data_IF_971325360451
#
_entry.id   IF_971325360451
#
_cell.length_a   1.000
_cell.length_b   1.000
_cell.length_c   1.000
_cell.angle_alpha   90.00
_cell.angle_beta   90.00
_cell.angle_gamma   90.00
#
_symmetry.space_group_name_H-M   'P 1'
#
loop_
_entity.id
_entity.type
_entity.pdbx_description
1 polymer ?
#
# COMPACT_ATOMS: atom_id res chain seq x y z
N UNK A 1 -5.30 -34.83 32.70
CA UNK A 1 -4.65 -35.86 32.24
C UNK A 1 -4.36 -35.20 30.22
N UNK A 2 -3.16 -35.26 30.38
CA UNK A 2 -2.79 -34.86 28.93
C UNK A 2 -2.99 -36.24 27.61
N UNK A 3 -3.30 -35.66 26.01
CA UNK A 3 -3.60 -36.28 25.56
C UNK A 3 -2.20 -37.08 24.74
N UNK A 4 -2.71 -38.59 24.23
CA UNK A 4 -1.36 -39.14 24.34
C UNK A 4 -0.62 -38.58 22.42
N UNK A 5 0.41 -38.43 22.43
CA UNK A 5 1.05 -38.06 21.00
C UNK A 5 1.33 -39.24 20.18
N UNK A 6 0.91 -39.24 19.43
CA UNK A 6 1.39 -40.50 18.60
C UNK A 6 3.03 -40.02 17.95
N UNK A 7 3.25 -41.03 17.68
CA UNK A 7 4.59 -40.63 16.83
C UNK A 7 4.56 -41.15 15.59
N UNK A 8 5.15 -40.25 14.50
CA UNK A 8 5.20 -40.88 13.26
C UNK A 8 5.90 -41.67 12.61
N UNK A 9 6.91 -42.03 13.56
CA UNK A 9 7.88 -42.92 12.75
C UNK A 9 7.41 -43.98 13.29
N UNK A 10 6.01 -44.65 13.79
CA UNK A 10 5.55 -45.52 14.30
C UNK A 10 5.01 -46.54 12.68
N UNK A 11 4.34 -44.93 11.86
CA UNK A 11 3.70 -45.76 10.86
C UNK A 11 4.43 -45.99 9.91
N UNK A 12 5.43 -44.85 9.28
CA UNK A 12 6.08 -45.14 8.24
C UNK A 12 6.98 -46.68 8.21
N UNK A 13 7.44 -46.96 9.60
CA UNK A 13 8.19 -48.29 9.36
C UNK A 13 7.37 -49.53 9.18
N UNK A 14 6.13 -49.51 9.83
CA UNK A 14 5.61 -50.93 9.53
C UNK A 14 4.88 -51.14 7.75
N UNK A 15 4.75 -50.11 7.11
CA UNK A 15 4.00 -49.60 5.81
C UNK A 15 4.95 -50.33 4.88
N UNK A 16 6.32 -49.36 4.97
CA UNK A 16 7.41 -50.02 3.88
C UNK A 16 7.99 -51.26 3.95
N UNK A 17 7.81 -51.87 5.63
CA UNK A 17 8.68 -53.35 5.75
C UNK A 17 7.89 -54.61 5.04
N UNK A 18 6.92 -54.46 4.71
CA UNK A 18 6.47 -55.68 4.51
C UNK A 18 6.36 -56.06 2.52
N UNK A 19 7.39 -54.81 2.15
CA UNK A 19 6.94 -54.72 0.76
C UNK A 19 8.07 -55.11 -0.14
N UNK A 20 9.24 -55.25 0.60
CA UNK A 20 10.51 -55.63 0.23
C UNK A 20 11.18 -56.80 -0.10
N UNK A 21 10.45 -57.71 0.15
CA UNK A 21 10.61 -59.18 0.37
C UNK A 21 10.11 -60.08 -1.08
N UNK A 22 9.65 -59.68 -1.70
CA UNK A 22 8.97 -60.01 -3.34
C UNK A 22 9.85 -59.94 -3.95
N UNK A 23 10.39 -60.90 -5.04
CA UNK A 23 11.58 -60.37 -6.04
C UNK A 23 11.24 -59.81 -7.42
N UNK A 24 10.00 -60.46 -7.40
CA UNK A 24 8.92 -60.23 -8.56
C UNK A 24 8.19 -58.82 -8.67
N UNK A 25 8.19 -57.79 -7.91
CA UNK A 25 7.51 -56.74 -7.52
C UNK A 25 7.99 -55.77 -8.18
N UNK A 26 9.45 -55.72 -8.08
CA UNK A 26 10.51 -54.49 -8.24
C UNK A 26 10.66 -54.65 -9.96
N UNK A 27 10.69 -55.54 -10.95
CA UNK A 27 10.34 -55.20 -11.80
C UNK A 27 8.75 -53.96 -12.68
N UNK A 28 7.71 -54.98 -12.06
CA UNK A 28 6.58 -54.17 -12.24
C UNK A 28 6.50 -53.09 -11.46
N UNK A 29 6.72 -52.31 -10.25
CA UNK A 29 6.79 -51.29 -10.30
C UNK A 29 7.74 -50.14 -11.67
N UNK A 30 8.91 -50.62 -11.47
CA UNK A 30 9.42 -50.06 -12.51
C UNK A 30 9.07 -49.17 -13.75
N UNK A 31 8.36 -51.01 -14.47
CA UNK A 31 7.54 -50.38 -15.85
C UNK A 31 6.69 -49.34 -15.74
N UNK A 32 5.40 -49.73 -14.41
CA UNK A 32 4.12 -48.65 -14.09
C UNK A 32 4.73 -47.18 -13.85
N UNK A 33 5.76 -46.74 -12.99
CA UNK A 33 6.63 -45.40 -12.88
C UNK A 33 6.82 -45.28 -14.42
N UNK A 34 7.38 -45.90 -15.16
CA UNK A 34 7.99 -45.44 -16.67
C UNK A 34 7.02 -44.39 -17.78
N UNK A 35 5.92 -45.66 -17.64
CA UNK A 35 5.14 -45.12 -18.20
C UNK A 35 3.73 -43.88 -17.76
N UNK A 36 3.73 -44.39 -16.19
CA UNK A 36 2.84 -42.99 -15.99
C UNK A 36 3.32 -41.80 -15.71
N UNK A 37 4.86 -41.62 -15.99
CA UNK A 37 5.64 -40.38 -16.15
C UNK A 37 5.49 -39.49 -17.39
N UNK A 38 5.16 -40.22 -18.95
CA UNK A 38 5.26 -39.13 -20.30
C UNK A 38 3.59 -38.75 -19.66
N UNK A 39 2.58 -39.51 -19.64
CA UNK A 39 0.97 -39.04 -19.36
C UNK A 39 0.96 -38.21 -18.95
N UNK A 40 1.82 -38.06 -17.55
CA UNK A 40 1.57 -36.61 -16.52
C UNK A 40 1.95 -35.38 -17.18
N UNK A 41 3.34 -36.02 -17.66
CA UNK A 41 4.21 -34.36 -18.68
C UNK A 41 2.98 -33.93 -19.60
N UNK A 42 2.31 -34.71 -20.27
CA UNK A 42 1.87 -34.45 -21.29
C UNK A 42 0.28 -33.88 -20.73
N UNK A 43 0.03 -34.18 -19.76
CA UNK A 43 -1.69 -34.07 -19.44
C UNK A 43 -1.03 -32.45 -18.59
N UNK A 44 -0.24 -32.42 -18.11
CA UNK A 44 0.28 -30.58 -17.72
C UNK A 44 0.73 -29.99 -18.98
N UNK A 45 1.46 -30.68 -19.89
CA UNK A 45 1.62 -29.70 -21.11
C UNK A 45 0.12 -28.86 -21.83
N UNK A 46 -0.63 -30.16 -21.81
CA UNK A 46 -1.70 -29.64 -22.30
C UNK A 46 -2.59 -28.39 -21.59
N UNK A 47 -2.43 -28.22 -20.13
CA UNK A 47 -3.33 -27.91 -19.06
C UNK A 47 -2.62 -26.47 -18.91
N UNK A 48 -1.23 -26.52 -19.44
CA UNK A 48 -0.64 -24.98 -19.61
C UNK A 48 -0.70 -24.92 -20.71
N UNK A 49 -0.90 -25.15 -21.86
CA UNK A 49 -1.48 -24.28 -23.33
C UNK A 49 -2.89 -24.58 -23.23
N UNK A 50 -4.08 -25.44 -22.47
CA UNK A 50 -5.57 -24.35 -22.50
C UNK A 50 -5.20 -23.20 -21.93
N UNK A 51 -4.14 -22.79 -20.94
CA UNK A 51 -4.49 -21.72 -19.97
C UNK A 51 -3.59 -20.39 -20.49
N UNK A 52 -2.60 -20.78 -21.93
CA UNK A 52 -2.49 -19.33 -22.18
C UNK A 52 -3.11 -18.78 -23.93
N UNK A 53 -3.70 -20.01 -24.53
CA UNK A 53 -4.96 -19.68 -25.24
C UNK A 53 -6.68 -19.29 -25.00
N UNK A 54 -6.71 -19.37 -23.19
CA UNK A 54 -8.44 -18.87 -22.83
C UNK A 54 -8.42 -17.23 -23.04
N UNK A 55 -9.25 -16.99 -24.06
CA UNK A 55 -9.89 -15.52 -24.17
C UNK A 55 -10.30 -15.04 -22.77
N UNK A 56 -9.70 -14.41 -22.10
CA UNK A 56 -10.09 -13.65 -20.35
C UNK A 56 -11.41 -13.47 -21.12
N UNK A 57 -12.71 -13.49 -20.19
CA UNK A 57 -13.83 -13.49 -20.67
C UNK A 57 -13.99 -12.21 -20.23
N UNK A 58 -14.54 -11.12 -20.74
CA UNK A 58 -14.83 -9.71 -20.86
C UNK A 58 -15.93 -9.73 -20.01
N UNK A 59 -15.84 -9.96 -18.77
CA UNK A 59 -16.73 -9.52 -17.84
C UNK A 59 -17.29 -8.01 -17.88
N UNK A 60 -18.67 -8.23 -18.23
CA UNK A 60 -19.53 -6.53 -18.70
C UNK A 60 -18.79 -5.60 -17.08
N UNK A 61 -17.65 -4.78 -17.40
CA UNK A 61 -17.12 -3.83 -16.94
C UNK A 61 -18.14 -2.85 -16.54
N UNK A 62 -18.58 -3.02 -15.03
CA UNK A 62 -19.82 -1.70 -14.28
C UNK A 62 -18.56 -0.88 -13.53
N UNK A 63 -18.51 0.92 -14.44
CA UNK A 63 -17.65 1.51 -14.05
C UNK A 63 -17.85 1.11 -12.40
N UNK A 64 -16.60 1.60 -11.85
CA UNK A 64 -16.29 2.05 -10.10
C UNK A 64 -16.94 3.46 -10.21
N UNK A 65 -17.60 3.88 -9.77
CA UNK A 65 -18.49 5.31 -10.26
C UNK A 65 -17.07 6.91 -9.71
N UNK A 66 -16.27 6.39 -10.21
CA UNK A 66 -14.94 7.39 -9.90
C UNK A 66 -15.37 8.53 -11.23
N UNK A 67 -15.64 10.19 -11.05
CA UNK A 67 -15.56 10.65 -12.23
C UNK A 67 -14.67 10.73 -12.83
N UNK A 68 -14.62 10.37 -14.11
CA UNK A 68 -13.49 10.35 -15.10
C UNK A 68 -11.95 11.17 -15.55
N UNK A 69 -11.72 12.08 -14.31
CA UNK A 69 -10.72 12.93 -13.96
C UNK A 69 -10.26 12.69 -12.69
N UNK A 70 -10.35 11.27 -11.91
CA UNK A 70 -9.45 11.35 -11.00
C UNK A 70 -9.62 12.53 -9.74
N UNK A 71 -10.71 12.71 -9.78
CA UNK A 71 -10.64 14.02 -8.77
C UNK A 71 -11.72 13.36 -8.27
N UNK A 72 -11.99 13.72 -6.55
CA UNK A 72 -13.14 13.16 -5.78
C UNK A 72 -13.32 14.81 -4.82
N UNK A 73 -14.68 14.76 -4.82
CA UNK A 73 -15.66 15.96 -4.22
C UNK A 73 -15.26 15.74 -2.63
N UNK A 74 -14.55 16.17 -1.46
CA UNK A 74 -14.66 16.23 -0.04
C UNK A 74 -15.33 17.38 0.62
N UNK A 75 -16.39 17.33 0.69
CA UNK A 75 -17.14 18.70 1.40
C UNK A 75 -16.75 19.15 2.59
N UNK A 76 -15.52 20.01 2.85
CA UNK A 76 -15.09 20.67 3.69
C UNK A 76 -14.91 22.28 3.37
N UNK A 77 -15.52 22.63 4.54
CA UNK A 77 -15.89 24.15 4.49
C UNK A 77 -15.44 25.22 5.52
N UNK A 78 -14.93 26.15 5.69
CA UNK A 78 -14.32 26.82 4.96
C UNK A 78 -13.04 26.08 4.08
N UNK A 79 -13.49 26.44 2.79
CA UNK A 79 -12.22 25.96 1.30
C UNK A 79 -11.52 26.90 0.85
N UNK A 80 -10.11 27.16 0.45
CA UNK A 80 -10.09 28.20 -0.34
C UNK A 80 -9.14 27.60 -1.35
N UNK A 81 -9.64 28.09 -2.81
CA UNK A 81 -8.74 27.31 -3.76
C UNK A 81 -7.15 27.77 -3.81
N UNK A 82 -6.78 26.43 -4.02
CA UNK A 82 -5.17 26.95 -4.34
C UNK A 82 -4.80 27.68 -5.65
N UNK A 83 -4.29 28.69 -5.77
CA UNK A 83 -4.03 29.23 -7.08
C UNK A 83 -3.40 28.74 -8.43
N UNK A 84 -2.43 27.86 -7.83
CA UNK A 84 -1.73 27.32 -8.84
C UNK A 84 -2.27 25.88 -9.10
N UNK A 85 -3.16 25.47 -8.52
CA UNK A 85 -4.02 23.78 -8.82
C UNK A 85 -5.56 24.21 -8.59
N UNK A 86 -6.03 25.37 -9.18
CA UNK A 86 -7.88 25.53 -8.94
C UNK A 86 -8.65 24.62 -8.59
N UNK A 87 -8.66 23.49 -9.36
CA UNK A 87 -8.80 21.90 -9.38
C UNK A 87 -8.93 21.36 -7.29
N UNK A 88 -7.96 21.72 -6.85
CA UNK A 88 -7.92 21.52 -5.77
C UNK A 88 -8.01 23.00 -4.38
N UNK A 89 -8.71 23.02 -3.02
CA UNK A 89 -9.15 23.52 -2.60
C UNK A 89 -8.08 23.34 -0.89
N UNK A 90 -7.71 24.49 0.00
CA UNK A 90 -7.06 24.09 1.10
C UNK A 90 -8.03 24.25 1.93
N UNK A 91 -8.48 23.42 3.46
CA UNK A 91 -8.77 23.16 3.89
C UNK A 91 -8.50 24.69 5.02
N UNK A 92 -9.32 25.90 5.56
CA UNK A 92 -9.07 26.87 5.99
C UNK A 92 -9.17 26.56 7.99
N UNK A 93 -10.36 25.95 8.06
CA UNK A 93 -10.53 25.87 9.53
C UNK A 93 -10.35 27.03 10.38
N UNK A 94 -11.22 26.94 11.36
CA UNK A 94 -10.84 25.43 12.63
C UNK A 94 -11.91 24.72 12.71
N UNK A 95 -11.95 23.32 12.56
CA UNK A 95 -13.22 22.52 12.39
C UNK A 95 -13.71 23.17 14.07
N UNK A 96 -15.19 22.81 13.82
CA UNK A 96 -16.00 23.08 15.05
C UNK A 96 -16.94 21.98 15.39
N UNK A 97 -17.40 21.64 16.41
CA UNK A 97 -18.23 20.66 17.20
C UNK A 97 -19.96 20.55 16.18
N UNK A 98 -20.07 21.59 15.36
CA UNK A 98 -20.99 22.01 15.00
C UNK A 98 -21.26 21.29 13.78
N UNK A 99 -20.08 21.48 12.99
CA UNK A 99 -19.65 20.80 11.63
C UNK A 99 -19.32 19.59 11.77
N UNK A 100 -19.56 18.87 12.64
CA UNK A 100 -19.67 17.25 12.93
C UNK A 100 -20.60 16.65 12.21
N UNK A 101 -20.38 15.39 10.99
CA UNK A 101 -21.50 14.29 10.46
C UNK A 101 -22.13 13.55 11.95
N UNK A 102 -23.25 13.49 11.85
CA UNK A 102 -24.00 12.87 12.97
C UNK A 102 -23.70 11.52 13.02
N UNK A 103 -23.72 10.31 11.16
CA UNK A 103 -23.21 9.55 10.95
C UNK A 103 -22.06 9.43 10.76
N UNK A 104 -20.56 9.08 11.64
CA UNK A 104 -19.41 8.85 11.60
C UNK A 104 -19.88 7.21 11.54
N UNK A 105 -18.87 6.80 10.55
CA UNK A 105 -18.48 5.27 10.69
C UNK A 105 -18.01 4.68 12.55
N UNK A 106 -17.96 3.86 13.11
CA UNK A 106 -17.86 3.79 14.21
C UNK A 106 -16.15 2.61 13.44
N UNK A 107 -14.94 3.21 14.43
CA UNK A 107 -13.47 2.40 14.02
C UNK A 107 -14.04 0.93 14.69
N UNK A 108 -13.73 0.03 14.08
CA UNK A 108 -13.62 -1.38 13.76
C UNK A 108 -12.43 -1.57 14.69
N UNK A 109 -12.75 -1.44 16.50
CA UNK A 109 -12.08 -2.55 17.26
C UNK A 109 -11.05 -2.84 17.43
N UNK A 110 -10.62 -3.54 16.43
CA UNK A 110 -9.35 -4.64 16.04
C UNK A 110 -8.61 -4.30 14.80
N UNK A 111 -7.41 -4.74 15.07
CA UNK A 111 -6.39 -4.93 13.72
C UNK A 111 -7.25 -5.59 12.62
N UNK A 112 -7.67 -5.19 11.51
CA UNK A 112 -7.34 -5.40 10.89
C UNK A 112 -6.54 -5.89 9.34
N UNK A 113 -6.65 -6.86 9.13
CA UNK A 113 -5.56 -6.85 7.18
C UNK A 113 -6.01 -5.87 6.67
N UNK A 114 -4.81 -5.62 5.65
CA UNK A 114 -4.43 -4.59 5.25
C UNK A 114 -5.94 -4.91 3.83
N UNK A 115 -6.71 -3.75 3.58
CA UNK A 115 -7.59 -4.17 2.55
C UNK A 115 -7.28 -4.22 0.83
N UNK A 116 -7.99 -4.97 0.11
CA UNK A 116 -7.33 -5.43 -1.26
C UNK A 116 -7.69 -3.88 -1.44
N UNK A 117 -6.53 -3.75 -3.09
CA UNK A 117 -7.13 -2.23 -3.60
C UNK A 117 -7.70 -2.68 -4.73
N UNK A 118 -9.42 -2.45 -4.29
CA UNK A 118 -10.30 -2.94 -4.90
C UNK A 118 -11.37 -1.71 -4.68
N UNK A 119 -12.43 -1.80 -5.57
CA UNK A 119 -13.57 -0.68 -6.06
C UNK A 119 -13.49 0.48 -5.71
N UNK A 120 -13.77 1.39 -5.17
CA UNK A 120 -13.03 2.74 -4.54
C UNK A 120 -12.52 3.36 -3.91
N UNK A 121 -11.75 4.21 -4.04
CA UNK A 121 -10.30 3.93 -3.07
C UNK A 121 -9.95 5.80 -3.64
N UNK A 122 -10.12 6.45 -2.26
CA UNK A 122 -9.73 7.89 -2.44
C UNK A 122 -8.69 8.72 -1.59
N UNK A 123 -7.46 8.93 -2.01
CA UNK A 123 -6.57 9.66 -1.89
C UNK A 123 -6.52 10.61 -1.07
N UNK A 124 -6.19 11.04 0.49
CA UNK A 124 -6.42 12.14 0.75
C UNK A 124 -5.06 12.79 1.47
N UNK A 125 -4.84 14.19 0.94
CA UNK A 125 -3.33 14.55 1.61
C UNK A 125 -3.39 15.86 2.70
N UNK A 126 -2.23 15.77 3.35
CA UNK A 126 -2.46 16.22 4.85
C UNK A 126 -0.43 16.76 4.43
N UNK A 127 -0.08 17.99 4.03
CA UNK A 127 0.83 18.59 3.80
C UNK A 127 0.99 19.40 5.84
N UNK A 128 2.26 18.71 5.52
CA UNK A 128 3.09 18.96 6.72
C UNK A 128 4.75 19.80 6.84
N UNK A 129 4.16 21.28 7.16
CA UNK A 129 5.21 22.12 7.58
C UNK A 129 6.75 21.68 7.77
N UNK A 130 7.65 21.96 8.14
CA UNK A 130 9.16 22.04 8.69
C UNK A 130 10.16 22.84 8.79
N UNK A 131 10.61 23.23 9.86
CA UNK A 131 11.64 24.40 10.19
C UNK A 131 10.77 26.12 10.38
N UNK A 132 9.64 25.99 10.87
CA UNK A 132 8.96 27.47 10.74
C UNK A 132 8.13 27.74 9.27
N UNK A 133 8.63 27.01 8.32
CA UNK A 133 8.16 26.99 6.85
C UNK A 133 7.07 26.02 6.26
N UNK A 134 5.76 26.28 6.15
CA UNK A 134 5.04 25.61 5.33
C UNK A 134 5.34 25.34 4.03
N UNK A 135 4.53 24.58 3.60
CA UNK A 135 4.46 24.13 1.79
C UNK A 135 3.50 25.65 1.11
N UNK A 136 4.61 26.22 -0.26
CA UNK A 136 3.88 26.43 -1.42
C UNK A 136 2.41 26.28 -1.54
N UNK A 137 1.90 27.22 -2.28
CA UNK A 137 0.33 26.49 -3.10
C UNK A 137 1.15 25.99 -4.29
N UNK A 138 2.12 26.08 -5.21
CA UNK A 138 3.18 25.66 -6.41
C UNK A 138 3.57 24.20 -6.00
N UNK A 139 4.35 24.23 -4.80
CA UNK A 139 4.75 22.77 -3.77
C UNK A 139 3.35 21.85 -4.10
N UNK A 140 2.44 22.12 -3.72
CA UNK A 140 1.25 21.30 -3.33
C UNK A 140 0.91 21.46 -4.56
N UNK A 141 0.96 21.87 -5.35
CA UNK A 141 0.26 22.20 -7.27
C UNK A 141 0.90 20.66 -7.54
N UNK A 142 2.71 20.72 -7.59
CA UNK A 142 2.86 19.37 -7.88
C UNK A 142 2.86 17.91 -7.29
N UNK A 143 2.70 18.43 -6.22
CA UNK A 143 2.32 17.21 -5.57
C UNK A 143 1.37 16.43 -5.41
N UNK A 144 0.08 17.24 -5.88
CA UNK A 144 -1.21 16.27 -6.15
C UNK A 144 -1.38 16.25 -7.55
N UNK A 145 -0.58 17.11 -8.38
CA UNK A 145 -0.51 16.76 -10.41
C UNK A 145 0.43 14.98 -10.04
N UNK A 146 1.44 14.94 -9.15
CA UNK A 146 2.29 13.92 -9.30
C UNK A 146 1.28 12.63 -8.37
N UNK A 147 0.59 12.71 -7.95
CA UNK A 147 -0.54 11.88 -7.24
C UNK A 147 -1.39 11.61 -8.23
N UNK A 148 -2.42 12.22 -8.98
CA UNK A 148 -3.24 12.42 -9.68
C UNK A 148 -2.76 11.22 -10.95
N UNK A 149 -1.50 11.51 -11.35
CA UNK A 149 -0.87 10.79 -12.55
C UNK A 149 -0.10 9.64 -11.95
N UNK A 150 -0.04 8.72 -10.83
CA UNK A 150 0.33 7.38 -9.28
C UNK A 150 -1.11 6.97 -9.25
N UNK A 151 -2.39 7.79 -8.94
CA UNK A 151 -3.53 7.37 -8.89
C UNK A 151 -4.08 6.45 -10.84
N UNK A 152 -4.20 7.32 -11.38
CA UNK A 152 -4.40 6.80 -13.05
C UNK A 152 -3.48 5.36 -13.45
N UNK A 153 -2.23 5.62 -12.97
CA UNK A 153 -1.48 4.34 -13.37
C UNK A 153 -1.53 3.19 -12.53
N UNK A 154 -1.93 3.62 -11.27
CA UNK A 154 -2.57 2.27 -10.29
C UNK A 154 -3.89 1.70 -11.15
N UNK A 155 -5.37 2.18 -11.43
CA UNK A 155 -6.06 2.12 -12.47
C UNK A 155 -5.59 1.01 -13.41
N UNK A 156 -4.67 2.05 -13.91
CA UNK A 156 -4.55 1.52 -15.67
C UNK A 156 -3.71 -0.10 -15.16
N UNK A 157 -2.55 -0.52 -14.54
CA UNK A 157 -2.35 -1.56 -13.75
C UNK A 157 -3.28 -2.43 -13.36
N UNK A 158 -4.05 -2.30 -12.60
CA UNK A 158 -5.31 -2.89 -12.35
C UNK A 158 -5.90 -3.48 -13.55
N UNK A 159 -6.29 -2.44 -14.44
CA UNK A 159 -6.96 -2.99 -15.24
C UNK A 159 -6.44 -4.03 -16.32
N UNK A 160 -4.95 -4.15 -16.23
CA UNK A 160 -4.21 -5.48 -16.85
C UNK A 160 -4.20 -7.04 -16.12
N UNK A 161 -4.88 -7.00 -14.65
CA UNK A 161 -5.01 -7.93 -14.08
C UNK A 161 -6.54 -8.20 -14.16
N UNK A 162 -7.60 -7.18 -14.86
CA UNK A 162 -8.65 -7.36 -15.28
C UNK A 162 -10.00 -7.04 -13.85
N UNK A 163 -8.77 -6.25 -12.61
CA UNK A 163 -10.02 -5.90 -11.49
C UNK A 163 -10.16 -4.56 -12.03
N UNK A 164 -11.37 -4.12 -11.37
CA UNK A 164 -12.09 -2.95 -11.22
C UNK A 164 -11.79 -2.19 -9.78
N UNK A 165 -11.09 -1.37 -9.72
CA UNK A 165 -10.63 -0.54 -8.96
C UNK A 165 -10.91 1.38 -9.56
N UNK A 166 -10.75 1.84 -8.79
CA UNK A 166 -11.09 3.75 -8.93
C UNK A 166 -10.27 4.22 -8.00
N UNK A 167 -8.80 4.70 -8.34
CA UNK A 167 -8.43 5.21 -7.24
C UNK A 167 -8.67 6.95 -7.68
N UNK A 168 -9.01 7.87 -6.59
CA UNK A 168 -9.21 9.32 -7.07
C UNK A 168 -7.94 9.85 -5.73
N UNK A 169 -8.12 11.14 -6.46
CA UNK A 169 -7.52 12.24 -5.03
C UNK A 169 -8.58 13.42 -5.04
N UNK A 170 -8.77 13.57 -3.47
CA UNK A 170 -9.56 14.40 -2.68
C UNK A 170 -9.22 15.88 -3.56
N UNK A 171 -10.11 16.56 -3.52
CA UNK A 171 -10.38 18.04 -3.55
C UNK A 171 -9.74 19.29 -3.18
N UNK A 172 -9.96 18.45 -1.60
CA UNK A 172 -10.06 19.13 -0.45
C UNK A 172 -8.44 18.52 -0.25
N UNK A 173 -7.48 19.80 0.09
CA UNK A 173 -6.30 18.75 1.05
C UNK A 173 -5.95 19.74 2.48
N UNK A 174 -5.47 19.16 3.17
CA UNK A 174 -5.44 19.89 4.78
C UNK A 174 -3.87 20.27 4.21
N UNK A 175 -3.54 21.47 5.36
CA UNK A 175 -1.87 22.13 4.96
C UNK A 175 -1.79 22.80 6.40
N UNK A 176 -1.00 22.26 7.65
CA UNK A 176 -0.43 23.14 8.69
C UNK A 176 0.77 23.75 8.43
N UNK A 177 1.20 24.69 8.97
CA UNK A 177 2.36 25.37 8.87
C UNK A 177 3.28 24.42 10.18
N UNK A 178 4.65 23.79 10.01
CA UNK A 178 5.60 23.08 11.01
C UNK A 178 5.44 23.79 11.90
N UNK A 179 5.73 23.11 13.38
CA UNK A 179 6.03 24.13 14.32
C UNK A 179 7.83 24.65 14.72
N UNK A 180 7.55 25.88 14.47
CA UNK A 180 9.77 25.73 15.08
C UNK A 180 10.02 24.96 16.46
N UNK A 181 9.90 23.45 16.72
CA UNK A 181 10.20 22.47 17.63
C UNK A 181 11.57 22.18 16.77
N UNK A 182 12.51 22.29 17.88
CA UNK A 182 13.85 21.17 18.08
C UNK A 182 13.09 20.17 17.86
N UNK A 183 12.60 19.50 16.96
CA UNK A 183 11.74 18.40 16.63
C UNK A 183 12.55 16.85 17.36
N UNK A 184 12.54 16.38 18.41
CA UNK A 184 13.08 15.53 18.67
C UNK A 184 14.17 14.56 17.57
N UNK A 185 15.43 14.75 17.76
CA UNK A 185 16.09 14.19 17.21
C UNK A 185 16.47 12.78 16.39
N UNK A 186 16.34 12.35 14.85
CA UNK A 186 16.07 11.15 14.82
C UNK A 186 17.79 10.52 15.42
N UNK A 187 17.86 10.14 16.60
CA UNK A 187 18.75 9.19 17.01
C UNK A 187 18.54 7.60 15.92
N UNK A 188 18.99 7.74 14.80
CA UNK A 188 19.64 6.42 14.21
C UNK A 188 20.72 5.80 15.23
N UNK A 189 19.80 5.05 16.11
CA UNK A 189 20.41 4.23 16.95
C UNK A 189 21.43 2.98 16.07
N UNK A 190 22.54 2.91 15.91
CA UNK A 190 23.41 2.23 14.87
C UNK A 190 23.54 1.13 16.13
N UNK A 191 22.84 -0.02 16.10
CA UNK A 191 23.41 -1.32 16.90
C UNK A 191 23.73 -2.56 15.99
N UNK A 192 24.30 -3.05 15.85
CA UNK A 192 24.39 -4.39 15.84
C UNK A 192 24.39 -5.42 14.82
N UNK A 193 24.39 -4.46 13.27
CA UNK A 193 24.20 -5.87 11.76
C UNK A 193 22.65 -6.07 12.00
N UNK A 194 21.54 -5.50 11.83
CA UNK A 194 20.41 -6.53 11.82
C UNK A 194 19.29 -4.21 12.12
N UNK A 195 18.90 -3.94 10.88
CA UNK A 195 17.79 -2.98 11.04
C UNK A 195 16.35 -3.53 10.97
N UNK A 196 16.56 -3.57 12.80
CA UNK A 196 15.21 -4.16 13.55
C UNK A 196 14.93 -4.13 14.45
N UNK A 197 14.40 -2.59 14.75
CA UNK A 197 13.69 -1.93 15.71
C UNK A 197 13.19 -0.90 14.94
N UNK A 198 12.60 -0.24 14.15
CA UNK A 198 12.56 1.49 13.93
C UNK A 198 11.14 1.28 13.49
N UNK A 199 9.89 0.02 13.16
CA UNK A 199 8.94 0.15 12.36
C UNK A 199 7.91 1.04 13.57
N UNK A 200 7.84 0.13 15.19
CA UNK A 200 7.02 0.54 16.00
C UNK A 200 6.72 1.91 16.12
N UNK A 201 8.27 2.77 16.78
CA UNK A 201 7.98 3.84 16.76
C UNK A 201 7.73 4.91 16.03
N UNK A 202 7.67 4.65 14.55
CA UNK A 202 7.53 5.49 12.90
C UNK A 202 6.07 5.18 13.01
N UNK A 203 5.37 4.18 13.72
CA UNK A 203 3.60 4.22 13.77
C UNK A 203 3.26 5.37 14.82
N UNK A 204 3.51 5.24 15.86
CA UNK A 204 3.82 6.23 17.27
C UNK A 204 3.73 7.23 16.59
N UNK A 205 4.81 7.91 16.35
CA UNK A 205 5.35 8.65 15.54
C UNK A 205 4.28 9.55 14.86
N UNK A 206 3.99 8.73 13.50
CA UNK A 206 2.95 9.07 12.27
C UNK A 206 1.62 10.14 13.06
N UNK A 207 1.10 8.41 14.02
CA UNK A 207 -0.21 9.02 14.75
C UNK A 207 0.13 10.41 15.59
N UNK A 208 1.35 10.52 16.03
CA UNK A 208 1.06 11.67 16.66
C UNK A 208 1.55 12.89 16.00
N UNK A 209 2.19 12.98 14.85
CA UNK A 209 1.83 14.00 14.16
C UNK A 209 0.68 14.38 13.72
N UNK A 210 -0.02 13.30 12.89
CA UNK A 210 -0.90 13.73 12.60
C UNK A 210 -2.12 14.11 13.55
N UNK A 211 -2.19 13.63 14.79
CA UNK A 211 -3.15 14.41 16.16
C UNK A 211 -2.40 15.75 16.29
N UNK A 212 -1.73 15.55 16.09
CA UNK A 212 -1.20 17.28 16.65
C UNK A 212 -1.30 18.26 15.06
N UNK A 213 -1.75 17.62 14.18
CA UNK A 213 -1.97 18.32 12.88
C UNK A 213 -3.45 18.40 12.99
N UNK A 214 -3.77 17.73 13.46
CA UNK A 214 -5.61 17.73 13.34
C UNK A 214 -6.21 18.33 14.30
N UNK A 215 -5.46 18.60 15.88
CA UNK A 215 -5.48 20.07 16.31
C UNK A 215 -5.42 20.93 16.25
N UNK A 216 -4.27 21.07 15.70
CA UNK A 216 -4.31 22.73 14.96
C UNK A 216 -5.39 23.22 14.13
N UNK A 217 -5.91 22.02 13.48
CA UNK A 217 -7.08 22.22 12.07
C UNK A 217 -8.48 22.53 13.13
N UNK A 218 -8.20 22.12 13.97
CA UNK A 218 -9.36 22.32 15.16
C UNK A 218 -10.12 20.85 15.11
N UNK A 219 -9.61 19.67 14.84
CA UNK A 219 -9.99 18.29 15.48
C UNK A 219 -9.65 18.28 16.70
N UNK A 220 -10.43 17.09 17.57
CA UNK A 220 -10.20 16.62 18.74
C UNK A 220 -8.76 15.85 18.20
N UNK A 221 -8.18 15.07 17.60
CA UNK A 221 -7.22 14.17 17.27
C UNK A 221 -7.39 13.78 15.57
N UNK A 222 -6.02 12.81 15.34
CA UNK A 222 -6.59 11.52 14.48
C UNK A 222 -7.78 11.07 13.94
N UNK A 223 -8.10 10.46 14.95
CA UNK A 223 -8.75 9.28 14.90
C UNK A 223 -10.45 10.50 14.35
N UNK A 224 -10.56 10.97 15.24
CA UNK A 224 -11.91 12.18 14.87
C UNK A 224 -11.63 12.82 13.70
N UNK A 225 -10.48 13.28 13.37
CA UNK A 225 -9.88 13.70 11.43
C UNK A 225 -10.50 12.32 10.76
N UNK A 226 -10.04 11.34 10.98
CA UNK A 226 -10.11 10.45 9.99
C UNK A 226 -11.35 9.99 9.57
N UNK A 227 -12.01 9.55 11.08
CA UNK A 227 -13.79 9.68 10.93
C UNK A 227 -14.49 10.53 10.42
N UNK A 228 -14.44 12.14 10.45
CA UNK A 228 -14.79 12.94 9.86
C UNK A 228 -14.76 13.27 8.27
N UNK A 229 -13.90 12.71 7.49
CA UNK A 229 -13.08 12.18 6.39
C UNK A 229 -14.05 11.31 5.95
N UNK A 230 -13.46 10.17 6.60
CA UNK A 230 -14.42 8.94 5.98
C UNK A 230 -15.99 8.91 5.90
N UNK A 231 -16.61 9.74 6.75
CA UNK A 231 -18.15 9.73 6.68
C UNK A 231 -18.73 10.78 5.50
N UNK A 232 -17.59 11.79 4.96
CA UNK A 232 -18.15 12.52 3.69
C UNK A 232 -17.70 11.53 2.44
N UNK A 233 -17.29 10.87 2.84
CA UNK A 233 -16.48 9.54 1.58
C UNK A 233 -17.23 8.58 1.53
N UNK A 234 -18.52 8.38 1.71
CA UNK A 234 -19.08 6.59 1.55
C UNK A 234 -18.83 5.75 0.78
N UNK A 235 -18.66 5.03 1.09
CA UNK A 235 -18.48 3.54 0.21
C UNK A 235 -16.84 3.64 -0.53
N UNK A 236 -15.99 4.79 0.20
CA UNK A 236 -14.79 4.41 -0.58
C UNK A 236 -13.54 3.50 0.46
N UNK A 237 -12.60 3.48 0.34
CA UNK A 237 -11.60 3.16 1.12
C UNK A 237 -10.62 4.51 0.80
N UNK A 238 -10.38 5.15 2.80
CA UNK A 238 -9.76 6.48 2.48
C UNK A 238 -7.98 6.28 2.82
N UNK A 239 -7.47 6.57 1.59
CA UNK A 239 -5.81 5.86 2.16
C UNK A 239 -5.17 7.69 2.17
N UNK A 240 -4.20 7.62 3.13
CA UNK A 240 -4.02 9.18 3.57
C UNK A 240 -2.62 8.97 3.35
N UNK A 241 -2.03 10.32 2.73
CA UNK A 241 -0.93 10.71 2.37
C UNK A 241 -0.38 11.61 3.32
N UNK A 242 0.78 11.73 3.99
CA UNK A 242 1.26 12.77 4.77
C UNK A 242 2.47 12.94 4.34
N UNK A 243 2.25 14.58 3.73
CA UNK A 243 3.57 14.94 3.00
C UNK A 243 4.26 15.61 3.80
N UNK A 244 5.51 15.30 4.45
CA UNK A 244 6.17 16.82 5.03
C UNK A 244 7.28 17.00 4.39
N UNK A 245 7.68 18.24 4.72
CA UNK A 245 8.37 19.26 4.33
C UNK A 245 9.95 18.91 4.88
N UNK A 246 10.51 17.86 4.74
CA UNK A 246 12.00 17.48 5.48
C UNK A 246 12.31 16.22 3.84
N UNK A 247 13.87 16.26 4.07
CA UNK A 247 14.50 15.21 3.46
C UNK A 247 14.05 14.03 4.54
N UNK A 248 13.93 12.68 3.79
CA UNK A 248 14.26 11.38 4.31
C UNK A 248 13.42 10.21 3.50
N UNK A 249 13.12 9.36 4.00
CA UNK A 249 13.15 7.95 3.31
C UNK A 249 11.55 7.89 3.63
N UNK A 250 10.69 7.99 2.56
CA UNK A 250 9.62 7.56 2.91
C UNK A 250 9.03 6.10 3.29
N UNK A 251 8.02 5.78 3.90
CA UNK A 251 7.44 4.92 4.25
C UNK A 251 6.00 4.45 4.82
N UNK A 252 5.24 3.56 4.29
CA UNK A 252 3.75 3.62 4.60
C UNK A 252 3.46 2.71 6.18
N UNK A 253 2.70 3.02 6.39
CA UNK A 253 2.53 2.35 8.42
C UNK A 253 1.08 1.84 7.37
N UNK A 254 0.62 0.30 7.31
CA UNK A 254 -0.54 -0.28 6.80
C UNK A 254 -1.57 -0.51 7.65
N UNK A 255 -2.48 -0.72 7.63
CA UNK A 255 -4.13 -0.75 8.71
C UNK A 255 -3.50 -1.96 9.32
N UNK A 256 -2.98 -3.33 9.68
CA UNK A 256 -2.63 -4.09 10.02
C UNK A 256 -1.16 -3.76 11.08
N UNK A 257 -0.64 -2.66 10.64
CA UNK A 257 0.61 -2.20 11.87
C UNK A 257 0.19 -1.15 12.36
N UNK A 258 -0.98 -0.05 12.34
CA UNK A 258 -1.39 1.18 12.71
C UNK A 258 -1.88 0.59 14.49
N UNK A 259 -1.56 0.91 15.66
CA UNK A 259 -2.28 1.38 16.81
C UNK A 259 -3.80 1.78 16.28
N UNK A 260 -3.85 3.03 15.65
CA UNK A 260 -5.04 3.44 15.16
C UNK A 260 -5.77 2.80 14.19
N UNK A 261 -6.89 2.03 14.64
CA UNK A 261 -7.54 0.97 13.50
C UNK A 261 -8.27 2.02 12.81
N UNK A 262 -8.70 1.57 11.03
CA UNK A 262 -8.90 2.37 10.35
C UNK A 262 -8.27 3.28 9.51
N UNK A 263 -7.35 3.39 10.21
CA UNK A 263 -6.04 4.84 9.46
C UNK A 263 -4.95 3.98 8.98
N UNK A 264 -4.84 3.68 7.29
CA UNK A 264 -3.70 3.72 6.94
C UNK A 264 -3.17 4.58 6.43
N UNK A 265 -1.77 4.75 6.55
CA UNK A 265 -1.12 6.21 6.69
C UNK A 265 0.42 5.92 5.77
N UNK A 266 0.29 6.83 4.58
CA UNK A 266 1.78 7.21 3.93
C UNK A 266 2.39 8.05 4.13
N UNK A 267 4.09 8.26 4.93
CA UNK A 267 4.96 8.95 4.84
C UNK A 267 5.73 9.64 3.81
N UNK A 268 5.21 10.52 3.09
CA UNK A 268 5.76 10.90 1.86
C UNK A 268 6.73 12.39 2.11
N UNK A 269 8.20 11.66 2.32
CA UNK A 269 9.25 13.16 2.18
C UNK A 269 8.98 13.96 1.43
N UNK A 270 9.44 14.95 1.16
CA UNK A 270 9.53 15.89 0.49
C UNK A 270 10.72 15.39 -0.85
N UNK A 271 11.78 14.82 0.25
CA UNK A 271 12.73 14.79 -0.67
C UNK A 271 13.24 13.29 -0.57
N UNK A 272 13.58 12.28 -1.44
CA UNK A 272 14.42 11.11 -0.90
C UNK A 272 15.68 11.14 -0.56
N UNK A 273 15.83 10.69 0.96
CA UNK A 273 17.36 11.11 1.71
C UNK A 273 17.88 9.74 2.91
N UNK A 274 19.30 9.77 3.06
CA UNK A 274 19.04 8.78 3.64
C UNK A 274 18.79 9.01 5.53
N UNK A 275 18.95 10.32 5.61
CA UNK A 275 18.99 11.08 6.93
C UNK A 275 17.82 12.17 6.27
N UNK A 276 17.36 12.52 7.65
CA UNK A 276 16.16 14.24 7.93
C UNK A 276 17.33 15.23 7.65
N UNK A 277 17.26 15.96 6.92
CA UNK A 277 18.00 17.48 6.27
C UNK A 277 16.60 18.54 6.26
N UNK A 278 17.14 19.44 6.60
CA UNK A 278 16.28 20.65 5.74
C UNK A 278 16.51 20.82 4.27
N UNK A 279 15.17 21.42 3.78
CA UNK A 279 15.28 21.48 2.32
C UNK A 279 15.89 22.82 2.03
N UNK A 280 16.87 22.46 1.08
CA UNK A 280 17.72 23.84 0.52
C UNK A 280 16.72 24.64 -0.34
N UNK A 281 16.16 23.30 -1.56
CA UNK A 281 15.42 23.69 -2.91
C UNK A 281 13.73 23.15 -2.46
N UNK A 282 12.87 23.49 -3.16
CA UNK A 282 11.86 23.54 -3.21
C UNK A 282 11.54 21.62 -3.50
N UNK A 283 11.05 21.09 -2.82
CA UNK A 283 10.61 19.33 -3.21
C UNK A 283 10.19 19.55 -4.72
N UNK A 284 10.49 18.32 -5.86
CA UNK A 284 9.67 17.77 -6.95
C UNK A 284 9.53 16.35 -6.62
N UNK A 285 8.08 16.45 -6.33
CA UNK A 285 7.80 14.81 -6.23
C UNK A 285 7.77 13.99 -7.24
N UNK A 286 7.91 12.51 -6.82
CA UNK A 286 8.29 11.56 -7.62
C UNK A 286 6.79 11.00 -8.05
N UNK A 287 6.25 10.41 -8.62
CA UNK A 287 4.98 9.64 -8.71
C UNK A 287 5.13 8.33 -9.10
N UNK A 288 6.85 7.87 -9.26
CA UNK A 288 6.63 6.75 -8.76
C UNK A 288 6.78 6.19 -7.10
N UNK A 289 7.05 7.01 -6.85
CA UNK A 289 7.63 6.54 -5.12
C UNK A 289 5.91 7.05 -4.59
N UNK A 290 5.42 7.89 -4.93
CA UNK A 290 3.78 8.26 -4.54
C UNK A 290 2.69 6.78 -4.72
N UNK A 291 3.14 6.14 -5.90
CA UNK A 291 2.53 4.96 -6.37
C UNK A 291 3.13 3.93 -5.77
N UNK A 292 4.01 3.66 -5.39
CA UNK A 292 4.84 2.77 -4.29
C UNK A 292 4.50 2.88 -2.75
N UNK A 293 4.15 4.02 -1.92
CA UNK A 293 4.14 4.40 -0.78
C UNK A 293 2.47 3.85 -0.57
N UNK A 294 1.68 4.42 -1.53
CA UNK A 294 0.36 4.09 -1.72
C UNK A 294 0.06 2.02 -1.73
N UNK A 295 0.96 1.45 -2.72
CA UNK A 295 0.51 -0.30 -2.71
C UNK A 295 0.76 -0.13 -1.55
N UNK A 296 1.92 0.02 -0.43
CA UNK A 296 2.27 -0.37 0.87
C UNK A 296 1.15 -0.78 1.40
N UNK A 297 -0.15 0.30 1.56
CA UNK A 297 -1.44 0.82 2.11
C UNK A 297 -2.47 -0.64 2.07
N UNK A 298 -2.22 -0.80 0.77
CA UNK A 298 -2.83 -2.32 0.54
C UNK A 298 -2.30 -3.66 0.72
N UNK A 299 -1.11 -3.45 1.40
CA UNK A 299 -0.42 -4.60 1.65
C UNK A 299 1.08 -5.22 0.81
N UNK A 300 1.40 -4.44 -0.16
CA UNK A 300 2.23 -5.15 -1.15
C UNK A 300 3.98 -4.79 -0.26
N UNK A 301 4.57 -5.54 -0.28
CA UNK A 301 6.11 -5.49 0.36
C UNK A 301 6.91 -4.94 -0.59
N UNK A 302 8.38 -4.33 -0.08
CA UNK A 302 9.22 -4.40 -0.32
C UNK A 302 10.41 -5.82 -0.87
N UNK A 303 10.36 -4.84 -2.37
CA UNK A 303 11.20 -5.96 -3.33
C UNK A 303 12.43 -5.49 -3.33
N UNK A 304 12.90 -4.55 -3.22
CA UNK A 304 14.29 -3.95 -3.16
C UNK A 304 15.71 -4.42 -2.40
N UNK A 305 16.19 -4.72 -2.70
CA UNK A 305 17.41 -5.11 -1.89
C UNK A 305 17.43 -6.56 -1.60
N UNK A 306 16.31 -7.61 -2.48
CA UNK A 306 16.52 -8.73 -2.98
C UNK A 306 16.82 -9.54 -3.92
N UNK A 307 18.04 -9.69 -4.18
CA UNK A 307 18.24 -10.41 -5.98
C UNK A 307 16.97 -11.32 -6.83
N UNK A 308 16.59 -11.21 -7.39
CA UNK A 308 15.68 -11.61 -8.57
C UNK A 308 15.49 -13.12 -8.16
N UNK A 309 16.53 -14.13 -8.23
CA UNK A 309 16.54 -15.15 -8.02
C UNK A 309 16.25 -15.86 -6.52
N UNK A 310 15.58 -14.59 -5.77
CA UNK A 310 14.78 -14.98 -4.37
C UNK A 310 13.45 -15.09 -4.68
N UNK A 311 13.10 -14.56 -5.78
CA UNK A 311 11.72 -14.83 -6.43
C UNK A 311 11.46 -15.86 -7.03
N UNK A 312 10.22 -16.36 -7.28
CA UNK A 312 9.96 -17.62 -8.61
C UNK A 312 10.09 -16.69 -9.86
N UNK A 313 11.02 -17.23 -11.01
CA UNK A 313 10.94 -17.16 -12.14
C UNK A 313 9.66 -15.81 -12.51
N UNK A 314 9.69 -14.81 -13.19
CA UNK A 314 8.51 -14.08 -13.48
C UNK A 314 7.56 -13.49 -12.47
N UNK A 315 8.01 -14.16 -11.46
CA UNK A 315 6.84 -13.14 -10.07
C UNK A 315 7.17 -11.77 -9.92
N UNK A 316 8.54 -11.33 -10.04
CA UNK A 316 9.28 -10.21 -9.78
C UNK A 316 9.96 -9.79 -10.92
N UNK A 317 9.90 -8.50 -11.53
CA UNK A 317 11.10 -8.38 -12.82
C UNK A 317 11.76 -7.05 -12.12
N UNK A 318 12.74 -6.55 -12.86
CA UNK A 318 13.13 -5.40 -12.28
C UNK A 318 12.63 -4.17 -12.46
N UNK A 319 11.27 -3.96 -13.38
CA UNK A 319 10.71 -3.06 -13.36
C UNK A 319 9.30 -3.20 -12.57
N UNK A 320 8.97 -4.43 -11.42
CA UNK A 320 7.78 -3.94 -10.88
C UNK A 320 8.46 -2.37 -9.69
N UNK A 321 7.25 -2.25 -9.38
CA UNK A 321 7.16 -0.75 -8.45
C UNK A 321 7.44 -0.64 -7.41
N UNK A 322 7.43 -2.17 -6.78
CA UNK A 322 8.02 -2.49 -5.28
C UNK A 322 9.47 -2.42 -5.17
N UNK A 323 10.30 -2.69 -6.37
CA UNK A 323 11.75 -2.55 -6.32
C UNK A 323 12.24 -1.23 -6.60
N UNK A 324 10.86 -0.14 -7.41
CA UNK A 324 12.13 1.51 -7.09
C UNK A 324 13.11 1.33 -7.74
N UNK A 325 13.34 0.42 -9.02
CA UNK A 325 14.62 0.13 -10.00
C UNK A 325 15.01 1.68 -10.80
N UNK A 326 13.39 2.51 -11.15
CA UNK A 326 13.58 3.67 -11.90
C UNK A 326 12.75 4.58 -10.84
N UNK A 327 13.22 5.89 -11.44
CA UNK A 327 12.46 7.15 -10.51
C UNK A 327 10.98 7.58 -11.80
N UNK A 328 11.12 7.08 -13.40
CA UNK A 328 9.86 7.11 -13.82
C UNK A 328 9.11 5.97 -13.76
N UNK A 329 7.81 6.40 -13.71
CA UNK A 329 6.58 5.69 -13.48
C UNK A 329 6.56 4.86 -14.95
N UNK A 330 6.39 5.71 -16.00
CA UNK A 330 6.06 4.69 -16.96
C UNK A 330 7.15 3.47 -16.98
N UNK A 331 8.01 3.77 -16.74
CA UNK A 331 9.20 2.56 -17.21
C UNK A 331 8.86 1.20 -15.52
N UNK A 332 7.81 1.60 -14.84
CA UNK A 332 7.33 0.33 -13.66
C UNK A 332 6.35 0.06 -14.26
N UNK A 333 5.89 -0.93 -13.60
CA UNK A 333 4.62 -2.04 -13.22
C UNK A 333 4.14 -2.37 -12.27
N UNK A 334 3.31 -3.04 -12.09
CA UNK A 334 2.87 -3.92 -10.95
C UNK A 334 3.47 -5.36 -11.34
N UNK A 335 3.99 -6.01 -10.78
CA UNK A 335 4.62 -7.80 -11.01
C UNK A 335 3.47 -8.51 -10.58
N UNK A 336 3.40 -9.62 -11.03
CA UNK A 336 2.65 -10.59 -10.47
C UNK A 336 2.58 -11.25 -8.75
N UNK A 337 3.93 -10.93 -8.36
CA UNK A 337 3.81 -10.86 -6.59
C UNK A 337 2.99 -10.00 -5.83
N UNK A 338 3.32 -8.87 -6.46
CA UNK A 338 2.78 -7.50 -5.77
C UNK A 338 1.81 -7.02 -6.22
N UNK A 339 1.06 -8.06 -7.42
CA UNK A 339 -0.70 -8.25 -7.59
C UNK A 339 -1.41 -8.71 -6.39
N UNK A 340 -0.88 -9.80 -6.14
CA UNK A 340 -1.02 -11.01 -5.37
C UNK A 340 -1.54 -10.09 -4.30
N UNK A 341 -0.49 -9.63 -4.02
CA UNK A 341 -0.12 -8.73 -2.45
C UNK A 341 -1.47 -7.70 -2.42
N UNK A 342 -1.41 -6.75 -3.36
CA UNK A 342 -2.51 -6.27 -3.35
C UNK A 342 -3.92 -6.73 -3.38
N UNK A 343 -3.99 -8.14 -3.83
CA UNK A 343 -5.39 -8.47 -3.84
C UNK A 343 -5.84 -8.80 -5.30
N UNK A 344 -4.81 -8.26 -6.18
CA UNK A 344 -5.28 -8.43 -7.75
C UNK A 344 -5.68 -9.52 -8.37
N UNK A 345 -4.69 -10.88 -7.76
CA UNK A 345 -4.10 -12.27 -8.16
C UNK A 345 -4.75 -12.92 -7.04
N UNK A 346 -5.78 -13.65 -7.12
CA UNK A 346 -5.89 -15.16 -6.07
C UNK A 346 -5.90 -16.52 -6.56
#
# INVERSE_FOLDING_TARGET
>A
MPPARLDPDFLASRLLGAWTDHPAFAPALGIGVLVLLPVVVLAIERIRRAGRDAPIPSKTRHPVDNPPEGIVALPFEPAESNPASPRHARYLGPFRDADRTPDRPGMPWRRTPCPPLRGRVVLVSLFLGADGRGWGDDEVARHLASLERAARWMEEEAGRYGVEVGVGVADVYFAVDGETSEEVDIQVAQSGGEVGLFEADMGVRAITLMSRAAASLGFRDAVDFVQEVAARLPGATVAWLLHLRLAGRSYAVPLDRTDLEGVSLAFCHARQANFTEPLIRPPVPRAAVLAHEVLHLFGAQDKYGWPLSHFRPGAVTDRDVMRLESERLPDLRVDPLTAMEVGWLG
#
